data_IF_720329072821
#
_entry.id   IF_720329072821
#
_cell.length_a   1.000
_cell.length_b   1.000
_cell.length_c   1.000
_cell.angle_alpha   90.00
_cell.angle_beta   90.00
_cell.angle_gamma   90.00
#
_symmetry.space_group_name_H-M   'P 1'
#
loop_
_entity.id
_entity.type
_entity.pdbx_description
1 polymer ?
#
# COMPACT_ATOMS: atom_id res chain seq x y z
N UNK A 1 -26.63 -28.34 45.92
CA UNK A 1 -26.95 -28.36 44.56
C UNK A 1 -26.76 -26.91 44.34
N UNK A 2 -25.37 -27.59 43.33
CA UNK A 2 -24.57 -26.33 43.05
C UNK A 2 -24.79 -25.96 41.15
N UNK A 3 -25.66 -25.24 40.33
CA UNK A 3 -25.34 -25.16 39.13
C UNK A 3 -24.56 -24.30 38.42
N UNK A 4 -22.67 -24.38 38.90
CA UNK A 4 -21.72 -23.79 38.59
C UNK A 4 -21.24 -24.07 37.58
N UNK A 5 -21.81 -25.54 36.97
CA UNK A 5 -21.06 -26.14 35.39
C UNK A 5 -21.39 -25.66 34.65
N UNK A 6 -23.10 -25.28 34.33
CA UNK A 6 -23.55 -24.98 33.38
C UNK A 6 -23.41 -23.51 32.31
N UNK A 7 -23.18 -22.82 33.32
CA UNK A 7 -22.19 -21.74 32.59
C UNK A 7 -21.21 -21.41 31.82
N UNK A 8 -20.30 -22.80 31.90
CA UNK A 8 -18.58 -22.68 31.73
C UNK A 8 -18.88 -23.03 30.26
N UNK A 9 -19.74 -24.21 30.15
CA UNK A 9 -20.16 -24.67 29.02
C UNK A 9 -21.07 -24.10 27.89
N UNK A 10 -21.71 -23.08 27.97
CA UNK A 10 -22.47 -22.71 27.51
C UNK A 10 -21.24 -20.89 26.88
N UNK A 11 -20.71 -20.76 27.93
CA UNK A 11 -19.49 -20.13 26.87
C UNK A 11 -18.21 -20.59 25.96
N UNK A 12 -18.12 -21.74 25.95
CA UNK A 12 -17.19 -22.22 25.21
C UNK A 12 -17.99 -22.93 24.35
N UNK A 13 -19.43 -23.20 24.32
CA UNK A 13 -19.91 -23.48 22.71
C UNK A 13 -20.19 -22.02 22.18
N UNK A 14 -20.36 -20.62 22.66
CA UNK A 14 -20.13 -19.27 22.30
C UNK A 14 -18.70 -18.98 21.50
N UNK A 15 -17.85 -19.00 22.42
CA UNK A 15 -16.38 -18.85 22.20
C UNK A 15 -16.42 -19.56 20.66
N UNK A 16 -16.44 -20.98 20.07
CA UNK A 16 -15.97 -21.83 19.28
C UNK A 16 -17.34 -21.13 17.77
N UNK A 17 -18.15 -20.29 18.18
CA UNK A 17 -18.84 -19.63 16.86
C UNK A 17 -18.13 -18.52 16.32
N UNK A 18 -18.22 -18.47 15.28
CA UNK A 18 -17.86 -17.19 14.02
C UNK A 18 -16.26 -16.47 14.16
N UNK A 19 -15.41 -17.07 13.40
CA UNK A 19 -14.21 -16.13 13.08
C UNK A 19 -14.87 -15.11 11.44
N UNK A 20 -15.65 -14.35 12.17
CA UNK A 20 -16.17 -13.76 10.97
C UNK A 20 -15.46 -13.32 9.62
N UNK A 21 -15.69 -13.87 8.18
CA UNK A 21 -14.85 -13.49 7.22
C UNK A 21 -15.04 -11.96 6.91
N UNK A 22 -13.88 -11.38 7.44
CA UNK A 22 -13.62 -10.08 6.90
C UNK A 22 -14.21 -10.00 5.17
N UNK A 23 -15.07 -8.99 4.93
CA UNK A 23 -14.91 -8.65 3.31
C UNK A 23 -14.24 -7.99 2.99
N UNK A 24 -13.82 -8.70 1.80
CA UNK A 24 -12.65 -8.11 1.25
C UNK A 24 -13.15 -6.98 0.45
N UNK A 25 -11.55 -5.72 1.14
CA UNK A 25 -11.98 -4.49 -0.27
C UNK A 25 -11.44 -4.73 -1.53
N UNK A 26 -12.43 -4.16 -2.54
CA UNK A 26 -12.35 -3.53 -3.63
C UNK A 26 -10.61 -3.20 -3.83
N UNK A 27 -9.82 -3.50 -3.96
CA UNK A 27 -8.41 -3.09 -4.14
C UNK A 27 -7.98 -2.82 -5.92
N UNK A 28 -7.25 -2.00 -5.94
CA UNK A 28 -6.64 -1.46 -7.44
C UNK A 28 -4.86 -1.22 -7.20
N UNK A 29 -4.30 -2.37 -7.43
CA UNK A 29 -2.76 -2.62 -7.21
C UNK A 29 -2.22 -2.19 -8.70
N UNK A 30 -1.38 -1.30 -8.98
CA UNK A 30 -0.68 -0.74 -9.96
C UNK A 30 0.90 -1.50 -9.75
N UNK A 31 1.57 -1.97 -10.82
CA UNK A 31 2.73 -2.89 -10.60
C UNK A 31 3.71 -2.83 -11.57
N UNK A 32 5.13 -2.51 -11.08
CA UNK A 32 6.08 -1.87 -12.33
C UNK A 32 6.82 -3.40 -13.02
N UNK A 33 6.72 -4.07 -14.17
CA UNK A 33 7.02 -5.41 -14.61
C UNK A 33 7.52 -4.95 -15.37
N UNK A 34 9.26 -5.43 -15.82
CA UNK A 34 10.11 -5.16 -16.94
C UNK A 34 9.56 -6.38 -17.91
N UNK A 35 9.17 -5.88 -19.14
CA UNK A 35 8.17 -6.37 -20.40
C UNK A 35 8.94 -6.15 -21.49
N UNK A 36 9.35 -7.28 -22.19
CA UNK A 36 10.45 -6.14 -23.48
C UNK A 36 9.49 -7.14 -25.06
N UNK A 37 8.72 -7.94 -24.78
CA UNK A 37 7.99 -8.51 -25.88
C UNK A 37 6.37 -8.49 -25.60
N UNK A 38 5.15 -8.65 -26.32
CA UNK A 38 4.35 -9.20 -26.70
C UNK A 38 4.29 -10.48 -25.74
N UNK A 39 4.63 -11.02 -25.96
CA UNK A 39 4.85 -12.72 -25.18
C UNK A 39 4.98 -12.51 -23.77
N UNK A 40 6.04 -11.17 -23.08
CA UNK A 40 5.69 -11.39 -22.02
C UNK A 40 4.51 -10.65 -21.20
N UNK A 41 4.32 -9.51 -21.94
CA UNK A 41 2.84 -9.29 -21.84
C UNK A 41 1.69 -10.65 -21.54
N UNK A 42 1.13 -11.09 -22.24
CA UNK A 42 0.48 -12.57 -22.63
C UNK A 42 0.71 -13.24 -20.93
N UNK A 43 1.67 -13.25 -21.00
CA UNK A 43 2.59 -14.34 -19.52
C UNK A 43 1.57 -13.62 -18.64
N UNK A 44 2.23 -12.35 -18.30
CA UNK A 44 2.23 -11.55 -17.05
C UNK A 44 0.69 -11.53 -16.64
N UNK A 45 -0.27 -11.16 -17.95
CA UNK A 45 -1.71 -11.10 -18.13
C UNK A 45 -2.15 -12.23 -17.72
N UNK A 46 -2.30 -13.59 -18.24
CA UNK A 46 -2.45 -14.83 -17.77
C UNK A 46 -2.03 -15.10 -16.63
N UNK A 47 -0.54 -14.64 -16.03
CA UNK A 47 -0.67 -15.02 -14.73
C UNK A 47 -1.46 -14.33 -14.01
N UNK A 48 -1.69 -12.66 -13.94
CA UNK A 48 -2.38 -12.20 -13.12
C UNK A 48 -3.92 -12.26 -13.34
N UNK A 49 -4.57 -12.86 -14.13
CA UNK A 49 -5.75 -13.39 -14.85
C UNK A 49 -5.92 -14.43 -13.72
N UNK A 50 -5.22 -15.31 -13.92
CA UNK A 50 -5.31 -16.83 -13.05
C UNK A 50 -5.51 -16.71 -11.30
N UNK A 51 -5.63 -15.55 -10.42
CA UNK A 51 -5.41 -15.24 -9.41
C UNK A 51 -6.79 -15.50 -8.40
N UNK A 52 -6.95 -15.61 -8.37
CA UNK A 52 -8.59 -15.66 -7.10
C UNK A 52 -9.19 -14.96 -6.70
N UNK A 53 -10.12 -14.00 -7.35
CA UNK A 53 -10.37 -12.58 -7.02
C UNK A 53 -10.72 -11.60 -7.97
N UNK A 54 -9.54 -11.76 -9.21
CA UNK A 54 -9.38 -10.50 -9.58
C UNK A 54 -10.59 -10.23 -10.78
N UNK A 55 -10.50 -9.15 -10.68
CA UNK A 55 -11.72 -8.63 -11.22
C UNK A 55 -11.19 -8.55 -12.91
N UNK A 56 -10.65 -7.33 -13.16
CA UNK A 56 -9.80 -6.87 -14.72
C UNK A 56 -8.32 -6.94 -14.26
N UNK A 57 -7.75 -7.45 -15.62
CA UNK A 57 -6.07 -6.47 -15.57
C UNK A 57 -5.49 -6.10 -16.53
N UNK A 58 -5.00 -4.74 -16.60
CA UNK A 58 -4.63 -4.08 -17.54
C UNK A 58 -3.21 -4.01 -17.63
N UNK A 59 -2.55 -4.33 -18.88
CA UNK A 59 -1.24 -4.34 -19.07
C UNK A 59 -0.61 -3.28 -20.27
N UNK A 60 0.07 -2.08 -19.45
CA UNK A 60 0.78 -1.95 -20.41
C UNK A 60 1.70 -1.64 -21.10
N UNK A 61 2.36 -2.39 -22.25
CA UNK A 61 3.73 -2.54 -22.46
C UNK A 61 4.76 -0.68 -22.75
N UNK A 62 4.21 -0.16 -23.07
CA UNK A 62 4.52 1.56 -23.24
C UNK A 62 5.19 1.72 -21.83
N UNK A 63 4.26 1.55 -20.80
CA UNK A 63 5.02 2.45 -19.47
C UNK A 63 5.59 1.47 -18.36
N UNK A 64 5.46 0.17 -18.93
CA UNK A 64 5.57 -1.27 -18.35
C UNK A 64 4.69 -1.47 -16.70
N UNK A 65 3.90 -1.30 -17.17
CA UNK A 65 2.77 -1.18 -15.88
C UNK A 65 1.65 -1.88 -16.07
N UNK A 66 1.60 -2.91 -14.63
CA UNK A 66 0.28 -3.81 -14.97
C UNK A 66 -0.74 -3.49 -13.68
N UNK A 67 -1.79 -2.55 -14.08
CA UNK A 67 -2.52 -3.14 -12.98
C UNK A 67 -3.91 -3.82 -12.94
N UNK A 68 -4.27 -4.26 -11.74
CA UNK A 68 -5.54 -5.24 -11.34
C UNK A 68 -6.28 -5.01 -10.64
N UNK A 69 -7.06 -4.77 -10.97
CA UNK A 69 -8.43 -4.67 -10.01
C UNK A 69 -9.20 -5.86 -9.46
N UNK A 70 -9.18 -5.86 -8.26
CA UNK A 70 -10.55 -7.21 -7.39
C UNK A 70 -10.12 -6.89 -6.12
N UNK A 71 -10.75 -8.20 -5.75
CA UNK A 71 -10.76 -8.76 -4.16
C UNK A 71 -9.30 -9.30 -3.60
N UNK A 72 -8.19 -8.48 -3.97
CA UNK A 72 -6.65 -8.78 -3.66
C UNK A 72 -6.04 -8.10 -3.17
N UNK A 73 -4.85 -8.79 -2.12
CA UNK A 73 -3.55 -8.25 -1.42
C UNK A 73 -2.88 -7.95 -2.41
N UNK A 74 -2.07 -6.50 -1.89
CA UNK A 74 -1.33 -6.34 -3.29
C UNK A 74 0.32 -7.37 -2.73
N UNK A 75 0.29 -7.74 -1.90
CA UNK A 75 1.58 -8.85 -1.37
C UNK A 75 1.57 -10.22 -2.51
N UNK A 76 0.05 -10.72 -2.14
CA UNK A 76 -0.06 -11.67 -3.27
C UNK A 76 -0.12 -11.28 -5.17
N UNK A 77 -0.43 -10.52 -4.96
CA UNK A 77 -0.07 -9.72 -6.50
C UNK A 77 1.40 -10.22 -7.04
N UNK A 78 2.14 -9.27 -5.53
CA UNK A 78 3.27 -9.49 -6.23
C UNK A 78 4.24 -10.52 -6.43
N UNK A 79 4.10 -11.30 -4.94
CA UNK A 79 4.74 -12.38 -5.45
C UNK A 79 4.09 -13.32 -6.57
N UNK A 80 2.88 -13.24 -7.45
CA UNK A 80 2.57 -14.10 -8.38
C UNK A 80 3.28 -13.13 -9.68
N UNK A 81 3.29 -12.26 -9.67
CA UNK A 81 3.92 -11.44 -10.95
C UNK A 81 5.79 -11.91 -10.62
N UNK A 82 6.50 -11.78 -9.42
CA UNK A 82 7.56 -12.34 -9.72
C UNK A 82 7.61 -13.72 -9.88
N UNK A 83 6.75 -14.52 -10.20
CA UNK A 83 6.67 -15.79 -10.16
C UNK A 83 6.74 -16.35 -11.93
N UNK A 84 6.67 -15.44 -12.27
CA UNK A 84 6.39 -15.36 -14.09
C UNK A 84 8.01 -15.36 -14.15
N UNK A 85 8.96 -14.75 -13.17
CA UNK A 85 10.35 -14.77 -13.74
C UNK A 85 10.79 -13.25 -14.07
N UNK A 86 9.79 -12.27 -13.97
CA UNK A 86 10.41 -10.98 -14.27
C UNK A 86 10.26 -10.02 -13.27
N UNK A 87 11.19 -8.97 -13.14
CA UNK A 87 11.14 -8.23 -12.00
C UNK A 87 10.08 -7.24 -12.13
N UNK A 88 9.82 -7.43 -10.52
CA UNK A 88 8.27 -7.10 -10.42
C UNK A 88 8.41 -6.03 -9.14
N UNK A 89 8.05 -4.91 -9.19
CA UNK A 89 7.83 -3.52 -7.77
C UNK A 89 6.90 -3.14 -7.64
N UNK A 90 6.51 -2.64 -6.83
CA UNK A 90 5.16 -1.70 -6.63
C UNK A 90 5.21 -0.78 -7.83
N UNK A 91 4.11 -0.25 -7.89
CA UNK A 91 4.38 1.07 -9.40
C UNK A 91 4.69 2.34 -8.06
N UNK A 92 5.58 2.64 -8.69
CA UNK A 92 6.05 4.19 -7.82
C UNK A 92 5.63 5.82 -7.14
N UNK A 93 4.34 5.33 -8.77
CA UNK A 93 3.66 6.44 -8.67
C UNK A 93 2.30 6.46 -8.10
N UNK A 94 1.22 7.50 -7.44
CA UNK A 94 0.04 7.36 -6.49
C UNK A 94 -0.58 8.50 -7.45
N UNK A 95 -2.29 8.41 -7.71
CA UNK A 95 -2.85 9.42 -8.00
C UNK A 95 -2.80 10.83 -6.69
N UNK A 96 -2.66 12.32 -7.60
CA UNK A 96 -2.85 13.24 -6.16
C UNK A 96 -3.38 13.22 -5.28
N UNK A 97 -4.37 12.90 -5.48
CA UNK A 97 -5.69 13.11 -4.80
C UNK A 97 -5.66 11.91 -3.33
N UNK A 98 -4.63 10.70 -2.93
CA UNK A 98 -4.47 9.86 -2.31
C UNK A 98 -3.44 10.40 -1.30
N UNK A 99 -2.42 11.80 -1.78
CA UNK A 99 -1.15 12.01 -1.03
C UNK A 99 -2.22 13.15 -0.17
N UNK A 100 -1.73 13.46 1.17
CA UNK A 100 -1.87 14.52 1.52
C UNK A 100 -1.21 16.08 1.48
N UNK A 101 -0.01 15.74 1.18
CA UNK A 101 0.72 17.15 0.44
C UNK A 101 1.65 17.17 -0.55
N UNK A 102 0.61 16.81 -2.00
CA UNK A 102 1.55 16.54 -3.15
C UNK A 102 2.19 17.40 -3.91
N UNK A 103 2.12 18.64 -3.23
CA UNK A 103 3.45 19.94 -3.84
C UNK A 103 4.09 20.09 -2.98
N UNK A 104 4.81 18.92 -1.95
CA UNK A 104 6.16 18.98 -1.49
C UNK A 104 7.23 18.34 -2.70
N UNK A 105 8.34 19.32 -2.30
CA UNK A 105 9.14 19.67 -3.80
C UNK A 105 10.01 17.98 -3.77
N UNK A 106 9.69 16.86 -3.27
CA UNK A 106 10.27 15.38 -3.18
C UNK A 106 9.45 14.71 -3.89
N UNK A 107 8.46 14.53 -3.75
CA UNK A 107 7.12 14.11 -4.40
C UNK A 107 6.86 14.52 -5.30
N UNK A 108 7.08 15.73 -6.32
CA UNK A 108 6.90 15.57 -7.26
C UNK A 108 8.04 15.18 -8.33
N UNK A 109 8.09 14.22 -9.81
CA UNK A 109 8.60 14.07 -10.62
C UNK A 109 8.39 14.59 -11.92
N UNK A 110 9.46 14.97 -12.64
CA UNK A 110 8.99 15.07 -13.96
C UNK A 110 9.08 13.93 -15.20
N UNK A 111 8.88 13.05 -14.95
CA UNK A 111 8.92 11.89 -15.53
C UNK A 111 7.51 10.97 -14.85
N UNK A 112 6.89 11.84 -13.62
CA UNK A 112 5.39 11.26 -13.43
C UNK A 112 4.40 11.57 -14.48
N UNK A 113 3.46 10.60 -15.10
CA UNK A 113 2.12 11.15 -16.16
C UNK A 113 1.54 12.13 -15.08
N UNK A 114 0.87 12.96 -15.96
CA UNK A 114 0.24 14.17 -15.12
C UNK A 114 -1.05 13.90 -14.33
N UNK A 115 -1.09 14.16 -13.28
CA UNK A 115 -2.21 13.82 -12.47
C UNK A 115 -1.91 12.43 -10.98
N UNK A 116 -0.47 12.18 -11.22
CA UNK A 116 0.13 11.25 -10.87
C UNK A 116 1.72 11.75 -10.01
N UNK A 117 1.85 11.34 -8.67
CA UNK A 117 2.66 11.93 -7.99
C UNK A 117 3.41 10.56 -6.96
N UNK A 118 4.90 10.41 -6.91
CA UNK A 118 5.52 9.25 -5.97
C UNK A 118 5.63 9.38 -5.06
N UNK A 119 4.82 7.98 -4.62
CA UNK A 119 4.39 7.52 -3.22
C UNK A 119 5.63 7.50 -2.13
N UNK A 120 5.58 8.40 -1.10
CA UNK A 120 6.63 8.53 -0.37
C UNK A 120 5.93 8.11 0.67
N UNK A 121 6.38 7.02 1.66
CA UNK A 121 6.38 7.15 2.60
C UNK A 121 5.74 7.64 4.52
N UNK A 122 6.70 8.90 4.06
CA UNK A 122 6.45 9.86 4.97
C UNK A 122 6.78 11.32 4.20
N UNK A 123 5.62 12.17 3.70
CA UNK A 123 6.25 12.90 3.10
C UNK A 123 6.37 14.38 4.68
N UNK A 124 6.07 14.19 5.86
CA UNK A 124 6.41 14.55 6.90
C UNK A 124 7.78 15.12 7.39
N UNK A 125 8.86 14.23 6.93
CA UNK A 125 10.41 13.99 6.81
C UNK A 125 10.68 14.93 5.87
N UNK A 126 10.15 14.95 5.21
CA UNK A 126 10.43 15.72 3.69
C UNK A 126 10.56 17.37 4.03
N UNK A 127 10.56 17.83 4.88
CA UNK A 127 9.59 19.19 4.97
C UNK A 127 10.08 19.93 6.44
N UNK A 128 11.40 19.24 7.09
CA UNK A 128 11.79 19.95 8.69
C UNK A 128 13.35 20.25 7.29
N UNK A 129 13.50 21.79 6.80
CA UNK A 129 14.83 22.35 7.07
C UNK A 129 15.69 22.02 7.80
N UNK A 130 16.90 21.32 8.11
CA UNK A 130 17.12 20.93 9.30
C UNK A 130 17.06 22.21 10.18
N UNK A 131 17.31 23.71 9.59
CA UNK A 131 16.80 24.93 10.61
C UNK A 131 15.66 24.85 11.16
N UNK A 132 14.30 24.75 10.27
CA UNK A 132 13.21 24.59 10.80
C UNK A 132 12.82 23.41 11.53
N UNK A 133 13.37 22.10 12.07
CA UNK A 133 13.05 20.98 12.98
C UNK A 133 14.14 21.89 14.21
N UNK A 134 14.91 21.96 13.91
CA UNK A 134 15.59 23.35 15.04
C UNK A 134 15.03 24.14 15.44
N UNK A 135 14.31 25.36 15.13
CA UNK A 135 13.24 26.10 15.43
C UNK A 135 11.61 25.24 16.21
N UNK A 136 11.43 24.50 15.71
CA UNK A 136 10.30 23.57 16.11
C UNK A 136 10.70 22.96 17.28
N UNK A 137 11.52 22.43 17.25
CA UNK A 137 12.26 21.82 18.83
C UNK A 137 12.65 22.22 19.59
N UNK A 138 12.99 23.80 19.14
CA UNK A 138 13.30 24.89 20.42
C UNK A 138 12.26 25.59 20.86
N UNK A 139 10.58 25.24 20.29
CA UNK A 139 9.35 25.61 21.03
C UNK A 139 8.52 24.19 22.04
N UNK A 140 9.42 23.01 21.41
CA UNK A 140 8.62 21.90 21.31
C UNK A 140 8.73 21.53 23.01
N UNK A 141 7.33 21.21 24.07
CA UNK A 141 7.38 21.55 25.71
C UNK A 141 7.93 20.13 26.46
N UNK A 142 7.98 19.14 25.09
CA UNK A 142 8.57 17.68 25.56
C UNK A 142 9.97 17.83 25.39
N UNK A 143 10.91 18.74 25.14
CA UNK A 143 12.37 18.25 25.54
C UNK A 143 12.91 19.55 26.18
N UNK A 144 13.25 18.64 27.38
CA UNK A 144 13.84 19.71 28.51
C UNK A 144 14.83 20.59 28.18
N UNK A 145 15.53 20.68 26.84
CA UNK A 145 16.85 21.35 26.58
C UNK A 145 16.04 22.22 25.43
N UNK A 146 14.95 22.58 25.43
CA UNK A 146 14.27 23.84 24.66
C UNK A 146 13.88 24.86 25.27
N UNK A 147 14.14 24.91 26.38
CA UNK A 147 13.84 26.39 27.20
C UNK A 147 14.93 26.85 26.91
N UNK A 148 15.31 27.37 25.78
CA UNK A 148 16.91 28.65 25.51
C UNK A 148 16.44 29.94 24.80
N UNK A 149 14.97 30.12 24.69
CA UNK A 149 14.79 31.65 24.25
C UNK A 149 14.06 32.20 25.47
N UNK A 150 14.64 33.24 25.71
CA UNK A 150 14.35 34.08 26.77
C UNK A 150 13.86 35.34 25.59
#
# INVERSE_FOLDING_TARGET
MGVAGTLEYFSDLLASRKKGKKKKQLNTVSLKVRMDCEGCQLKVKNALSSLKGVKSVDVDLKQQKATVTGFVEAKKVLKKAQSTGKKAEPWPYVPYNLVAHPYVAQVYDKKAPPGFVRKTEDPAIATLNPVEEQYTLMFSDENPNACSVM
#
